data_IF_524263636426
#
_entry.id   IF_524263636426
#
_cell.length_a   1.000
_cell.length_b   1.000
_cell.length_c   1.000
_cell.angle_alpha   90.00
_cell.angle_beta   90.00
_cell.angle_gamma   90.00
#
_symmetry.space_group_name_H-M   'P 1'
#
loop_
_entity.id
_entity.type
_entity.pdbx_description
1 polymer ?
#
# COMPACT_ATOMS: atom_id res chain seq x y z
N UNK A 1 31.10 3.69 11.86
CA UNK A 1 30.46 4.03 11.09
C UNK A 1 28.63 4.53 11.47
N UNK A 2 28.68 5.22 10.85
CA UNK A 2 27.04 6.17 10.60
C UNK A 2 26.13 5.66 9.37
N UNK A 3 25.17 5.57 9.73
CA UNK A 3 24.07 4.61 8.87
C UNK A 3 22.71 5.39 9.05
N UNK A 4 22.33 6.29 7.92
CA UNK A 4 20.94 7.09 7.71
C UNK A 4 19.89 5.79 7.38
N UNK A 5 18.49 6.62 8.08
CA UNK A 5 17.60 5.52 8.40
C UNK A 5 16.30 6.19 8.05
N UNK A 6 14.87 5.76 7.53
CA UNK A 6 14.00 6.71 6.80
C UNK A 6 13.03 6.25 7.58
N UNK A 7 11.90 6.27 8.21
CA UNK A 7 10.90 5.76 8.46
C UNK A 7 9.42 6.15 7.43
N UNK A 8 8.93 5.24 7.15
CA UNK A 8 7.76 5.38 6.16
C UNK A 8 6.81 4.89 6.93
N UNK A 9 5.16 5.88 6.01
CA UNK A 9 3.80 4.76 6.88
C UNK A 9 3.41 4.58 5.46
N UNK A 10 3.22 3.41 5.30
CA UNK A 10 3.75 2.94 3.39
C UNK A 10 1.73 2.84 3.43
N UNK A 11 1.34 2.83 2.11
CA UNK A 11 -0.44 2.76 2.37
C UNK A 11 -1.35 3.91 2.46
N UNK A 12 -0.43 5.12 2.83
CA UNK A 12 -1.55 6.17 3.58
C UNK A 12 -0.77 7.58 2.82
N UNK A 13 -1.60 8.75 3.27
CA UNK A 13 -1.04 9.65 2.95
C UNK A 13 -1.38 10.43 4.21
N UNK A 14 -1.39 9.91 5.56
CA UNK A 14 -1.72 10.38 6.28
C UNK A 14 -0.46 9.85 7.39
N UNK A 15 0.29 10.50 8.34
CA UNK A 15 1.35 10.42 9.44
C UNK A 15 0.36 9.41 10.48
N UNK A 16 1.02 8.79 10.66
CA UNK A 16 0.85 7.43 11.94
C UNK A 16 0.15 6.11 11.21
N UNK A 17 -0.29 6.37 10.07
CA UNK A 17 -1.16 5.33 9.70
C UNK A 17 -0.39 4.34 8.93
N UNK A 18 -1.63 3.45 8.04
CA UNK A 18 -1.03 2.46 7.16
C UNK A 18 -0.25 1.60 8.22
N UNK A 19 1.00 0.99 7.02
CA UNK A 19 1.91 -0.31 7.21
C UNK A 19 3.53 0.74 7.73
N UNK A 20 3.93 0.88 8.79
CA UNK A 20 5.10 1.25 9.04
C UNK A 20 6.46 0.44 8.81
N UNK A 21 7.60 1.46 8.00
CA UNK A 21 8.50 0.74 7.18
C UNK A 21 9.89 1.50 7.84
N UNK A 22 10.94 1.08 8.16
CA UNK A 22 12.20 1.56 8.16
C UNK A 22 12.77 1.25 6.92
N UNK A 23 13.65 1.90 6.30
CA UNK A 23 14.65 2.03 5.20
C UNK A 23 16.32 2.53 6.08
N UNK A 24 16.90 1.39 5.78
CA UNK A 24 18.28 1.97 6.12
C UNK A 24 19.16 2.21 4.54
N UNK A 25 19.29 3.26 4.23
CA UNK A 25 19.73 3.65 2.73
C UNK A 25 21.09 3.25 2.14
N UNK A 26 21.66 3.23 2.96
CA UNK A 26 23.82 3.56 2.73
C UNK A 26 24.21 2.11 3.67
N UNK A 27 23.21 0.81 3.50
CA UNK A 27 23.19 -0.07 4.15
C UNK A 27 24.62 -0.79 3.71
N UNK A 28 25.47 -0.56 3.08
CA UNK A 28 26.76 -1.34 2.82
C UNK A 28 27.39 -1.33 4.26
N UNK A 29 28.41 -2.53 4.17
CA UNK A 29 29.21 -2.79 5.39
C UNK A 29 28.56 -3.69 6.95
N UNK A 30 27.13 -3.05 6.71
CA UNK A 30 26.49 -4.15 7.20
C UNK A 30 26.47 -5.86 7.35
N UNK A 31 26.77 -6.35 8.10
CA UNK A 31 26.75 -8.35 8.00
C UNK A 31 24.98 -8.73 7.97
N UNK A 32 24.75 -9.39 7.63
CA UNK A 32 23.35 -10.01 7.87
C UNK A 32 22.88 -10.22 9.38
N UNK A 33 24.03 -10.75 10.48
CA UNK A 33 23.39 -10.68 11.77
C UNK A 33 23.44 -8.94 12.41
N UNK A 34 23.98 -8.11 12.29
CA UNK A 34 23.52 -6.49 12.26
C UNK A 34 22.02 -6.33 11.72
N UNK A 35 22.22 -6.64 10.47
CA UNK A 35 20.65 -6.20 9.55
C UNK A 35 19.52 -6.53 10.41
N UNK A 36 19.72 -8.00 11.08
CA UNK A 36 18.60 -8.48 11.54
C UNK A 36 18.25 -7.93 13.16
N UNK A 37 19.61 -7.54 14.06
CA UNK A 37 19.35 -6.66 14.75
C UNK A 37 18.84 -5.77 14.83
N UNK A 38 19.09 -4.72 14.01
CA UNK A 38 18.73 -3.30 13.58
C UNK A 38 16.98 -3.51 13.27
N UNK A 39 16.68 -4.84 12.68
CA UNK A 39 15.68 -5.09 12.22
C UNK A 39 14.25 -5.15 13.92
N UNK A 40 15.18 -6.04 14.47
CA UNK A 40 14.52 -6.44 15.96
C UNK A 40 14.45 -5.29 16.75
N UNK A 41 15.21 -4.49 16.61
CA UNK A 41 15.24 -2.96 17.15
C UNK A 41 14.44 -2.10 16.43
N UNK A 42 13.62 -1.80 15.06
CA UNK A 42 12.36 -1.05 15.02
C UNK A 42 11.53 -1.85 15.21
N UNK A 43 11.51 -3.14 15.53
CA UNK A 43 10.22 -4.17 15.76
C UNK A 43 9.10 -3.15 14.66
N UNK A 44 8.96 -3.09 13.70
CA UNK A 44 7.96 -2.96 12.75
C UNK A 44 7.63 -4.18 11.82
N UNK A 45 7.04 -4.54 11.07
CA UNK A 45 6.27 -5.54 10.65
C UNK A 45 7.58 -5.98 9.25
N UNK A 46 8.83 -4.95 8.89
CA UNK A 46 9.63 -5.03 8.36
C UNK A 46 10.78 -3.92 8.38
N UNK A 47 12.06 -4.48 8.03
CA UNK A 47 12.72 -3.21 8.29
C UNK A 47 13.84 -3.33 6.36
N UNK A 48 13.39 -2.15 5.52
CA UNK A 48 14.59 -2.65 4.44
C UNK A 48 15.89 -2.25 4.40
N UNK A 49 16.84 -2.67 3.74
CA UNK A 49 18.06 -2.68 3.94
C UNK A 49 18.60 -2.08 2.20
N UNK A 50 18.89 -0.83 1.88
CA UNK A 50 19.18 -0.72 0.36
C UNK A 50 20.55 -0.73 0.44
N UNK A 51 21.56 -1.63 -0.45
CA UNK A 51 22.87 -1.77 -1.10
C UNK A 51 22.79 -1.41 -2.32
N UNK A 52 23.80 -0.86 -2.54
CA UNK A 52 24.83 -0.64 -4.16
C UNK A 52 23.89 -2.20 -5.05
N UNK A 53 23.05 -1.78 -5.95
CA UNK A 53 22.83 -3.09 -6.88
C UNK A 53 24.17 -3.84 -7.80
N UNK A 54 23.69 -4.85 -8.20
CA UNK A 54 25.57 -6.10 -8.05
C UNK A 54 25.32 -5.86 -9.61
N UNK A 55 23.99 -5.84 -10.59
CA UNK A 55 24.41 -5.01 -11.59
C UNK A 55 24.12 -3.78 -11.73
N UNK A 56 25.01 -2.66 -12.50
CA UNK A 56 24.69 -1.29 -12.55
C UNK A 56 23.46 -1.11 -13.73
N UNK A 57 22.98 -2.18 -14.27
CA UNK A 57 21.54 -1.79 -14.83
C UNK A 57 20.27 -2.04 -13.89
N UNK A 58 20.54 -1.98 -12.69
CA UNK A 58 19.46 -2.17 -11.81
C UNK A 58 19.67 -0.85 -10.74
N UNK A 59 18.56 -0.54 -9.68
CA UNK A 59 18.64 0.56 -9.17
C UNK A 59 19.17 0.41 -8.12
N UNK A 60 19.01 -1.25 -7.07
CA UNK A 60 19.64 -1.07 -5.55
C UNK A 60 19.36 -2.79 -5.75
N UNK A 61 20.51 -3.38 -4.82
CA UNK A 61 20.03 -4.38 -4.15
C UNK A 61 19.45 -3.92 -2.57
N UNK A 62 18.16 -4.72 -2.23
CA UNK A 62 17.41 -4.58 -1.22
C UNK A 62 16.98 -5.72 -0.47
N UNK A 63 17.46 -5.46 0.71
CA UNK A 63 17.31 -6.53 1.82
C UNK A 63 16.05 -6.36 2.59
N UNK A 64 15.08 -7.55 3.14
CA UNK A 64 13.87 -7.23 3.57
C UNK A 64 14.31 -7.74 5.11
N UNK A 65 14.08 -7.04 5.88
CA UNK A 65 14.05 -8.34 7.32
C UNK A 65 12.78 -8.12 8.13
N UNK A 66 12.06 -8.89 8.46
CA UNK A 66 11.47 -9.03 9.74
C UNK A 66 11.93 -9.23 10.89
N UNK A 67 11.41 -8.87 12.21
CA UNK A 67 12.32 -8.48 13.47
C UNK A 67 12.75 -10.11 13.70
N UNK A 68 12.62 -11.56 13.00
CA UNK A 68 12.68 -13.02 12.47
C UNK A 68 14.04 -13.79 12.10
N UNK A 69 13.79 -13.05 11.13
CA UNK A 69 14.69 -13.59 9.80
C UNK A 69 14.60 -12.76 8.86
N UNK A 70 15.52 -12.73 7.63
CA UNK A 70 15.33 -11.91 6.33
C UNK A 70 13.84 -12.97 5.94
N UNK A 71 13.40 -12.07 4.90
CA UNK A 71 12.21 -12.44 3.64
C UNK A 71 12.66 -12.36 2.59
N UNK A 72 12.65 -13.08 1.37
CA UNK A 72 13.10 -12.88 0.35
C UNK A 72 12.08 -11.55 -0.44
N UNK A 73 10.86 -11.52 -0.50
CA UNK A 73 10.09 -10.14 -0.56
C UNK A 73 9.39 -9.91 -0.08
N UNK A 74 8.76 -8.31 0.08
CA UNK A 74 7.52 -8.26 0.76
C UNK A 74 7.34 -6.66 -0.33
N UNK A 75 5.23 -6.66 -0.26
CA UNK A 75 5.31 -5.83 -0.95
C UNK A 75 5.72 -4.07 -0.30
N UNK A 76 5.07 -3.78 1.00
CA UNK A 76 4.62 -2.27 1.33
C UNK A 76 6.49 -2.08 1.41
N UNK A 77 7.09 -3.06 1.78
CA UNK A 77 8.80 -2.49 2.32
C UNK A 77 9.27 -2.14 0.81
N UNK A 78 9.42 -2.78 -0.09
CA UNK A 78 9.01 -2.39 -1.41
C UNK A 78 8.73 -0.58 -2.65
N UNK A 79 7.48 -0.77 -1.97
CA UNK A 79 6.96 0.45 -2.33
C UNK A 79 7.40 1.58 -1.78
N UNK A 80 7.65 1.28 -0.07
CA UNK A 80 8.03 2.18 0.98
C UNK A 80 9.45 2.69 0.37
N UNK A 81 10.36 1.61 0.38
CA UNK A 81 11.34 1.65 -0.49
C UNK A 81 11.60 3.23 -1.16
N UNK A 82 10.49 2.52 -2.93
CA UNK A 82 10.99 3.21 -3.80
C UNK A 82 10.31 4.54 -3.50
N UNK A 83 9.32 4.79 -3.13
CA UNK A 83 9.04 6.36 -2.47
C UNK A 83 10.36 6.92 -1.62
N UNK A 84 10.61 6.38 -0.67
CA UNK A 84 11.99 6.99 -0.13
C UNK A 84 12.86 7.34 -1.05
N UNK A 85 13.46 6.20 -1.64
CA UNK A 85 14.58 6.61 -2.91
C UNK A 85 14.62 8.04 -3.68
N UNK A 86 12.99 7.95 -4.08
CA UNK A 86 12.66 8.84 -4.88
C UNK A 86 12.61 10.06 -4.47
N UNK A 87 11.98 10.04 -3.32
CA UNK A 87 12.19 11.33 -2.33
C UNK A 87 13.46 12.06 -2.64
N UNK A 88 14.22 10.88 -1.66
CA UNK A 88 15.68 11.32 -1.44
C UNK A 88 16.51 12.13 -2.56
N UNK A 89 15.86 11.31 -4.14
CA UNK A 89 16.33 11.69 -5.12
C UNK A 89 16.14 13.30 -5.56
N UNK A 90 14.94 13.32 -5.07
CA UNK A 90 14.44 14.85 -5.68
C UNK A 90 14.61 16.12 -4.77
N UNK A 91 14.85 15.76 -3.45
CA UNK A 91 15.38 16.56 -2.46
C UNK A 91 16.83 16.91 -2.71
N UNK A 92 17.32 15.60 -3.12
CA UNK A 92 19.02 16.21 -3.71
C UNK A 92 19.31 16.92 -4.91
N UNK A 93 18.06 17.21 -5.91
CA UNK A 93 17.74 18.08 -7.54
C UNK A 93 18.11 16.90 -8.12
N UNK A 94 18.29 15.38 -7.74
CA UNK A 94 18.19 14.47 -8.87
C UNK A 94 17.03 14.05 -9.67
N UNK A 95 17.39 13.44 -11.02
CA UNK A 95 16.17 13.16 -11.50
C UNK A 95 15.67 11.91 -10.75
N UNK A 96 13.91 11.19 -10.32
CA UNK A 96 13.69 10.33 -9.80
C UNK A 96 13.12 9.31 -11.67
N UNK A 97 13.55 8.41 -11.77
CA UNK A 97 13.24 7.36 -12.53
C UNK A 97 11.83 7.57 -12.51
N UNK A 98 11.38 6.74 -13.54
CA UNK A 98 9.97 6.60 -14.05
C UNK A 98 9.64 5.14 -13.46
N UNK A 99 10.93 4.23 -13.13
CA UNK A 99 11.13 2.99 -12.83
C UNK A 99 12.47 2.79 -11.83
N UNK A 100 11.89 1.59 -10.43
CA UNK A 100 13.20 1.12 -10.66
C UNK A 100 12.86 -0.54 -10.27
N UNK A 101 14.50 -0.75 -10.29
CA UNK A 101 14.60 -2.40 -10.41
C UNK A 101 15.32 -2.78 -9.05
N UNK A 102 14.75 -3.55 -8.31
CA UNK A 102 15.45 -3.58 -7.10
C UNK A 102 15.64 -5.24 -7.34
N UNK A 103 16.95 -5.69 -7.02
CA UNK A 103 17.13 -6.94 -6.52
C UNK A 103 17.17 -7.35 -5.35
N UNK A 104 16.01 -8.61 -5.52
CA UNK A 104 16.07 -9.16 -4.03
C UNK A 104 15.91 -10.88 -4.43
N UNK A 105 16.33 -11.56 -3.31
CA UNK A 105 16.35 -12.74 -2.92
C UNK A 105 15.13 -13.66 -3.85
N UNK A 106 14.23 -13.34 -3.81
CA UNK A 106 12.90 -13.60 -4.69
C UNK A 106 12.83 -13.28 -6.03
N UNK A 107 14.37 -12.42 -6.81
CA UNK A 107 14.68 -11.98 -7.79
C UNK A 107 14.54 -10.52 -8.51
N UNK A 108 13.96 -10.24 -9.45
CA UNK A 108 13.96 -8.74 -10.33
C UNK A 108 12.19 -8.55 -10.06
N UNK A 109 12.22 -6.87 -8.47
CA UNK A 109 11.17 -6.65 -8.20
C UNK A 109 11.05 -5.45 -9.14
N UNK A 110 9.97 -5.06 -9.73
CA UNK A 110 9.87 -4.14 -11.03
C UNK A 110 9.26 -2.66 -10.79
N UNK A 111 9.35 -1.80 -10.30
CA UNK A 111 8.35 -0.64 -9.77
C UNK A 111 8.20 0.42 -10.27
N UNK A 112 7.18 0.96 -10.18
CA UNK A 112 6.72 1.57 -11.59
C UNK A 112 6.22 3.15 -10.27
N UNK A 113 6.99 4.10 -10.77
CA UNK A 113 6.93 5.10 -10.19
C UNK A 113 5.47 6.09 -10.65
N UNK A 114 5.19 6.34 -9.90
CA UNK A 114 3.28 7.09 -10.35
C UNK A 114 3.40 8.62 -10.34
N UNK A 115 3.06 9.85 -11.08
CA UNK A 115 3.56 11.23 -11.01
C UNK A 115 2.35 12.09 -10.96
N UNK A 116 1.83 12.47 -11.10
CA UNK A 116 0.57 13.54 -11.01
C UNK A 116 0.63 14.51 -12.42
N UNK A 117 0.02 15.13 -12.92
CA UNK A 117 0.11 15.89 -13.80
C UNK A 117 1.11 17.20 -13.72
N UNK A 118 0.96 17.64 -12.70
CA UNK A 118 1.82 18.46 -12.02
C UNK A 118 3.47 18.21 -11.31
N UNK A 119 3.44 17.09 -11.83
CA UNK A 119 5.09 16.70 -11.62
C UNK A 119 5.58 15.81 -10.15
N UNK A 120 3.75 16.08 -9.40
CA UNK A 120 4.26 15.73 -8.23
C UNK A 120 4.22 13.70 -7.95
N UNK A 121 5.22 13.53 -7.33
CA UNK A 121 5.23 11.88 -7.11
C UNK A 121 3.94 11.66 -5.87
N UNK A 122 2.90 11.37 -6.63
CA UNK A 122 1.87 10.43 -6.17
C UNK A 122 2.42 9.05 -5.21
N UNK A 123 3.09 8.56 -6.25
CA UNK A 123 3.39 6.88 -5.40
C UNK A 123 3.97 5.99 -6.00
N UNK A 124 3.56 4.35 -5.82
CA UNK A 124 4.36 3.24 -6.55
C UNK A 124 3.43 2.49 -6.56
N UNK A 125 3.79 1.84 -8.24
CA UNK A 125 3.17 0.61 -8.67
C UNK A 125 4.16 -0.95 -8.99
N UNK A 126 3.89 -1.77 -7.72
CA UNK A 126 4.73 -3.07 -8.04
C UNK A 126 4.27 -4.02 -8.48
N UNK A 127 5.23 -4.78 -9.48
CA UNK A 127 4.50 -6.01 -10.24
C UNK A 127 6.12 -7.12 -9.26
N UNK A 128 5.04 -8.38 -8.75
CA UNK A 128 5.40 -8.93 -7.99
C UNK A 128 6.56 -9.80 -8.57
N UNK A 129 7.27 -10.41 -8.27
CA UNK A 129 8.61 -11.08 -8.63
C UNK A 129 8.13 -12.27 -9.47
N UNK A 130 7.42 -13.32 -8.74
CA UNK A 130 7.50 -14.62 -9.46
C UNK A 130 5.91 -14.65 -9.84
N UNK A 131 5.60 -15.51 -10.68
CA UNK A 131 4.36 -16.36 -10.89
C UNK A 131 3.62 -16.88 -10.10
N UNK A 132 2.31 -17.14 -9.56
CA UNK A 132 1.74 -17.69 -9.00
C UNK A 132 1.97 -19.03 -8.81
N UNK A 133 2.61 -19.69 -7.48
CA UNK A 133 2.42 -21.02 -7.32
C UNK A 133 1.45 -21.55 -5.89
N UNK A 134 1.04 -22.64 -6.21
CA UNK A 134 0.24 -23.22 -5.36
C UNK A 134 0.76 -24.51 -4.56
N UNK A 135 0.71 -24.67 -3.30
CA UNK A 135 0.65 -25.57 -2.68
C UNK A 135 0.21 -26.60 -1.61
N UNK A 136 0.06 -27.04 -0.87
CA UNK A 136 -0.35 -28.00 0.00
C UNK A 136 -1.88 -27.17 0.46
N UNK A 137 -3.29 -27.67 0.62
CA UNK A 137 -4.46 -27.31 1.07
C UNK A 137 -4.79 -27.70 2.55
N UNK A 138 -5.38 -27.17 3.16
CA UNK A 138 -5.83 -27.88 4.54
C UNK A 138 -7.38 -27.20 4.70
N UNK A 139 -7.39 -28.14 5.73
CA UNK A 139 -8.92 -28.51 6.07
C UNK A 139 -10.03 -26.95 6.42
N UNK A 140 -11.02 -27.52 6.58
CA UNK A 140 -12.03 -26.27 7.18
C UNK A 140 -11.22 -26.04 8.63
N UNK A 141 -11.47 -27.30 9.38
CA UNK A 141 -11.49 -27.63 10.87
C UNK A 141 -9.87 -27.15 11.41
N UNK A 142 -8.91 -27.11 10.60
CA UNK A 142 -6.98 -27.05 11.01
C UNK A 142 -7.43 -25.26 10.74
N UNK A 143 -7.92 -25.19 9.57
CA UNK A 143 -7.84 -23.19 9.29
C UNK A 143 -8.81 -22.63 10.34
N UNK A 144 -10.21 -23.24 10.94
CA UNK A 144 -10.79 -22.36 11.31
C UNK A 144 -10.10 -22.22 13.59
N UNK A 145 -9.34 -23.50 13.54
CA UNK A 145 -8.87 -23.72 14.95
C UNK A 145 -7.71 -22.52 14.88
N UNK A 146 -6.80 -22.42 14.04
CA UNK A 146 -5.57 -21.33 14.17
C UNK A 146 -6.28 -19.93 13.96
N UNK A 147 -6.97 -19.74 14.05
CA UNK A 147 -7.84 -18.45 13.51
C UNK A 147 -8.99 -18.44 14.76
N UNK A 148 -8.91 -19.39 15.81
CA UNK A 148 -10.55 -19.10 16.96
C UNK A 148 -11.90 -19.40 16.36
N UNK A 149 -12.02 -19.63 15.12
CA UNK A 149 -13.26 -19.61 15.13
C UNK A 149 -13.71 -20.82 14.33
N UNK A 150 -15.09 -21.20 14.44
CA UNK A 150 -15.87 -22.27 13.72
C UNK A 150 -15.67 -22.88 12.37
N UNK A 151 -15.74 -24.33 12.24
CA UNK A 151 -15.57 -25.00 10.77
C UNK A 151 -16.44 -23.94 10.07
N UNK A 152 -17.94 -23.78 10.15
CA UNK A 152 -18.52 -22.96 9.14
C UNK A 152 -18.00 -21.59 9.08
N UNK A 153 -17.50 -20.90 9.93
CA UNK A 153 -16.74 -19.41 9.36
C UNK A 153 -15.84 -19.35 8.19
N UNK A 154 -15.56 -20.77 7.68
CA UNK A 154 -14.02 -21.11 6.70
C UNK A 154 -15.44 -21.24 5.52
N UNK A 155 -15.47 -20.31 4.20
CA UNK A 155 -15.88 -20.53 3.19
C UNK A 155 -14.81 -21.12 2.50
N UNK A 156 -15.72 -22.13 1.88
CA UNK A 156 -14.95 -23.49 0.07
C UNK A 156 -15.15 -23.44 -0.80
N UNK A 157 -16.26 -21.86 -1.41
CA UNK A 157 -17.15 -22.08 -2.22
C UNK A 157 -16.13 -21.67 -3.45
N UNK A 158 -14.70 -20.79 -3.06
CA UNK A 158 -13.55 -20.23 -4.42
C UNK A 158 -12.72 -21.00 -4.22
N UNK A 159 -11.89 -21.70 -2.61
CA UNK A 159 -11.23 -22.26 -2.93
C UNK A 159 -11.12 -23.04 -1.33
N UNK A 160 -10.45 -23.92 -1.30
CA UNK A 160 -10.02 -24.19 -0.16
C UNK A 160 -8.79 -23.40 0.75
N UNK A 161 -8.84 -23.57 1.97
CA UNK A 161 -8.03 -23.18 2.25
C UNK A 161 -6.10 -23.68 1.92
N UNK A 162 -5.90 -22.82 1.18
CA UNK A 162 -4.65 -23.24 0.63
C UNK A 162 -3.41 -21.92 0.72
N UNK A 163 -2.14 -23.06 0.95
CA UNK A 163 -0.78 -22.10 0.58
C UNK A 163 -0.57 -21.43 -0.54
N UNK A 164 -0.26 -20.42 -0.82
CA UNK A 164 -0.02 -19.39 -2.19
C UNK A 164 0.97 -18.87 -1.99
N UNK A 165 1.85 -18.22 -3.02
CA UNK A 165 3.26 -17.35 -3.29
C UNK A 165 3.40 -16.77 -4.65
N UNK A 166 3.78 -15.64 -4.36
CA UNK A 166 4.13 -14.46 -5.62
C UNK A 166 5.30 -14.15 -5.59
N UNK A 167 6.35 -14.90 -4.76
CA UNK A 167 7.31 -13.93 -4.13
C UNK A 167 7.30 -14.29 -2.49
N UNK A 168 6.74 -14.58 -1.98
CA UNK A 168 6.14 -15.02 -0.26
C UNK A 168 4.93 -15.57 -0.27
N UNK A 169 5.40 -16.28 0.91
CA UNK A 169 3.95 -17.81 0.75
C UNK A 169 3.21 -17.65 1.92
N UNK A 170 2.36 -17.38 1.84
CA UNK A 170 1.32 -17.54 3.31
C UNK A 170 0.24 -18.47 2.58
N UNK A 171 -0.51 -18.61 3.78
CA UNK A 171 -2.03 -19.60 3.76
C UNK A 171 -2.93 -18.46 3.66
N UNK A 172 -3.84 -19.04 2.94
CA UNK A 172 -4.89 -18.30 2.28
C UNK A 172 -6.12 -18.60 2.49
N UNK A 173 -7.17 -17.92 3.05
CA UNK A 173 -8.03 -18.51 4.07
C UNK A 173 -9.47 -17.64 3.74
N UNK A 174 -9.82 -18.41 2.69
CA UNK A 174 -11.89 -17.36 2.56
C UNK A 174 -12.47 -17.30 3.90
N UNK A 175 -13.36 -16.37 4.45
CA UNK A 175 -14.26 -16.38 5.63
C UNK A 175 -15.65 -16.23 5.05
N UNK A 176 -16.96 -16.57 5.40
CA UNK A 176 -18.23 -16.63 5.18
C UNK A 176 -18.77 -15.04 5.59
N UNK A 177 -17.98 -14.54 6.26
CA UNK A 177 -18.66 -13.24 6.58
C UNK A 177 -17.40 -12.44 6.69
N UNK A 178 -18.21 -10.77 7.54
CA UNK A 178 -17.29 -9.73 8.12
C UNK A 178 -17.09 -10.00 9.61
N UNK A 179 -18.34 -10.79 9.94
CA UNK A 179 -18.07 -10.73 11.64
C UNK A 179 -17.15 -12.02 11.72
N UNK A 180 -17.45 -13.32 10.82
CA UNK A 180 -16.07 -14.02 11.06
C UNK A 180 -14.76 -13.34 11.21
N UNK A 181 -14.96 -12.51 9.80
CA UNK A 181 -13.34 -11.77 10.05
C UNK A 181 -12.99 -11.14 11.06
N UNK A 182 -13.52 -10.09 11.97
CA UNK A 182 -13.67 -9.68 12.78
C UNK A 182 -13.38 -10.34 13.88
N UNK A 183 -13.74 -11.67 14.62
CA UNK A 183 -13.71 -12.59 15.28
C UNK A 183 -12.55 -13.00 15.62
N UNK A 184 -11.92 -13.52 14.06
CA UNK A 184 -10.83 -13.81 13.98
C UNK A 184 -9.41 -13.44 15.26
N UNK A 185 -8.99 -14.21 15.60
CA UNK A 185 -7.55 -14.34 16.61
C UNK A 185 -6.63 -15.64 16.64
N UNK A 186 -5.49 -15.61 16.24
CA UNK A 186 -4.62 -16.45 16.52
C UNK A 186 -4.52 -17.44 17.35
N UNK A 187 -5.21 -18.61 17.46
CA UNK A 187 -4.71 -19.64 18.55
C UNK A 187 -3.60 -19.99 18.44
N UNK A 188 -2.96 -19.80 19.33
CA UNK A 188 -1.38 -20.62 19.82
C UNK A 188 -1.04 -21.80 19.15
N UNK A 189 -2.08 -23.17 20.19
CA UNK A 189 -2.07 -24.37 19.72
C UNK A 189 -2.48 -24.58 18.25
N UNK A 190 -3.65 -23.99 17.85
CA UNK A 190 -4.31 -24.26 16.46
C UNK A 190 -2.79 -23.79 15.09
N UNK A 191 -2.39 -22.64 15.39
CA UNK A 191 -1.32 -22.35 15.01
C UNK A 191 -0.06 -23.04 14.66
N UNK A 192 0.23 -23.17 15.73
CA UNK A 192 1.49 -24.48 16.13
C UNK A 192 1.45 -25.60 14.93
N UNK A 193 0.05 -26.48 15.34
CA UNK A 193 -0.57 -27.10 14.80
C UNK A 193 -0.36 -27.27 13.41
N UNK A 194 -0.60 -26.18 12.63
CA UNK A 194 -1.19 -25.84 11.79
C UNK A 194 -0.09 -25.50 10.78
N UNK A 195 0.97 -24.84 11.28
CA UNK A 195 2.24 -23.68 10.41
C UNK A 195 3.22 -23.88 11.59
N UNK A 196 4.41 -24.29 10.77
CA UNK A 196 5.05 -23.56 9.38
C UNK A 196 4.22 -24.94 7.77
N UNK A 197 3.86 -24.55 7.25
CA UNK A 197 3.78 -25.56 6.28
C UNK A 197 3.70 -25.16 4.81
N UNK A 198 4.50 -26.01 3.87
CA UNK A 198 5.31 -25.34 2.99
C UNK A 198 5.92 -23.84 3.02
N UNK A 199 6.69 -23.71 4.08
CA UNK A 199 7.34 -22.71 4.31
C UNK A 199 6.40 -21.11 4.68
N UNK A 200 5.15 -21.40 4.64
CA UNK A 200 3.91 -20.40 4.76
C UNK A 200 4.34 -20.49 6.50
N UNK A 201 4.33 -19.08 6.97
CA UNK A 201 4.17 -18.60 8.30
C UNK A 201 3.12 -17.69 8.81
N UNK A 202 2.25 -17.36 7.89
CA UNK A 202 1.28 -16.55 8.09
C UNK A 202 0.05 -16.89 7.65
N UNK A 203 -0.72 -16.18 8.31
CA UNK A 203 -1.72 -16.60 7.21
C UNK A 203 -3.16 -15.42 7.18
N UNK A 204 -3.34 -15.66 5.74
CA UNK A 204 -3.97 -14.28 4.90
C UNK A 204 -5.94 -14.48 4.95
N UNK A 205 -6.29 -14.42 6.20
CA UNK A 205 -8.18 -14.51 5.63
C UNK A 205 -8.28 -12.86 5.18
N UNK A 206 -9.70 -13.72 4.46
CA UNK A 206 -10.57 -12.52 3.82
C UNK A 206 -11.88 -12.69 3.34
N UNK A 207 -12.73 -12.16 3.27
CA UNK A 207 -13.86 -12.31 2.69
C UNK A 207 -14.22 -11.41 1.99
N UNK A 208 -15.54 -11.71 0.97
CA UNK A 208 -16.23 -11.03 -0.44
C UNK A 208 -16.91 -10.64 0.48
N UNK A 209 -17.54 -10.68 1.61
CA UNK A 209 -18.90 -9.68 2.09
C UNK A 209 -18.10 -8.28 3.00
N UNK A 210 -18.38 -7.64 2.16
CA UNK A 210 -17.91 -6.31 1.49
C UNK A 210 -18.85 -5.28 2.34
N UNK A 211 -19.80 -5.38 2.95
CA UNK A 211 -20.80 -4.51 3.25
C UNK A 211 -21.55 -3.62 1.61
N UNK A 212 -22.14 -2.28 2.41
CA UNK A 212 -22.43 -1.05 1.65
C UNK A 212 -21.03 -0.44 0.85
N UNK A 213 -21.17 0.52 -0.22
CA UNK A 213 -20.18 0.98 -1.14
C UNK A 213 -19.51 1.78 -0.24
N UNK A 214 -18.18 2.01 -0.37
CA UNK A 214 -17.37 3.35 0.47
C UNK A 214 -17.35 4.17 -0.03
N UNK A 215 -16.98 5.55 0.25
CA UNK A 215 -16.87 6.95 -0.65
C UNK A 215 -15.26 6.66 -2.04
N UNK A 216 -15.58 5.54 -1.78
CA UNK A 216 -13.99 5.06 -2.81
C UNK A 216 -14.29 4.15 -4.23
N UNK A 217 -16.00 3.78 -3.87
CA UNK A 217 -16.53 2.43 -4.59
C UNK A 217 -16.62 1.38 -4.22
N UNK A 218 -17.01 0.25 -4.40
CA UNK A 218 -17.07 -0.79 -4.06
C UNK A 218 -15.64 -1.16 -3.67
N UNK A 219 -15.66 -2.08 -2.39
CA UNK A 219 -14.77 -3.41 -1.93
C UNK A 219 -14.58 -4.17 -2.09
N UNK A 220 -14.09 -4.80 -2.92
CA UNK A 220 -13.80 -6.05 -3.32
C UNK A 220 -13.58 -7.48 -2.26
N UNK A 221 -12.92 -7.43 -1.66
CA UNK A 221 -12.38 -7.88 -0.51
C UNK A 221 -12.14 -7.67 1.09
N UNK A 222 -12.43 -7.81 2.07
CA UNK A 222 -11.70 -7.30 3.41
C UNK A 222 -10.89 -8.47 3.61
N UNK A 223 -9.58 -7.90 4.55
CA UNK A 223 -8.88 -9.01 4.96
C UNK A 223 -7.91 -8.38 6.13
N UNK A 224 -7.45 -9.49 6.73
CA UNK A 224 -6.30 -9.45 7.51
C UNK A 224 -5.51 -10.25 8.18
N UNK A 225 -3.93 -10.04 7.99
CA UNK A 225 -3.36 -11.21 8.37
C UNK A 225 -2.60 -11.16 9.36
N UNK A 226 -2.63 -12.32 9.63
CA UNK A 226 -1.99 -12.76 11.00
C UNK A 226 -0.46 -14.05 10.93
N UNK A 227 0.60 -13.09 11.78
CA UNK A 227 1.75 -13.51 11.98
C UNK A 227 2.32 -14.89 12.51
N UNK A 228 2.90 -15.22 12.70
CA UNK A 228 3.74 -16.39 13.52
C UNK A 228 4.20 -15.88 14.83
N UNK A 229 4.50 -14.54 15.02
CA UNK A 229 4.40 -13.78 16.20
C UNK A 229 2.66 -13.74 17.47
N UNK A 230 1.56 -14.46 16.33
CA UNK A 230 0.68 -14.32 17.05
C UNK A 230 -0.07 -12.30 16.90
N UNK A 231 0.66 -11.58 16.04
CA UNK A 231 0.43 -10.36 15.81
C UNK A 231 -0.55 -10.36 14.67
N UNK A 232 -1.11 -9.04 14.15
CA UNK A 232 -1.42 -9.01 13.12
C UNK A 232 -0.98 -7.47 12.47
N UNK A 233 -0.70 -8.00 11.00
CA UNK A 233 0.29 -6.96 9.82
C UNK A 233 -1.09 -5.79 9.36
N UNK A 234 -0.90 -4.41 9.58
CA UNK A 234 -1.66 -3.62 9.28
C UNK A 234 -2.27 -3.70 7.98
N UNK A 235 -1.53 -4.03 6.86
CA UNK A 235 -1.48 -4.06 5.72
C UNK A 235 -0.82 -4.39 5.21
N UNK A 236 -0.76 -5.96 4.49
CA UNK A 236 0.03 -6.94 3.83
C UNK A 236 0.13 -6.91 1.91
N UNK A 237 1.10 -5.99 1.58
CA UNK A 237 0.53 -6.07 0.23
C UNK A 237 1.17 -7.63 -0.62
N UNK A 238 2.20 -8.01 -0.40
CA UNK A 238 2.14 -9.66 -0.85
C UNK A 238 1.14 -10.29 -0.93
N UNK A 239 0.74 -10.59 0.53
CA UNK A 239 -0.35 -11.55 0.65
C UNK A 239 -1.82 -11.28 0.20
N UNK A 240 -2.07 -10.07 -0.10
CA UNK A 240 -3.32 -9.27 -0.79
C UNK A 240 -2.84 -9.72 -2.45
N UNK A 241 -1.59 -9.38 -3.16
CA UNK A 241 -1.12 -9.80 -4.32
C UNK A 241 -1.27 -11.44 -4.56
N UNK A 242 -0.90 -12.08 -3.44
CA UNK A 242 -1.00 -13.56 -3.67
C UNK A 242 -2.46 -14.28 -3.61
N UNK A 243 -3.32 -13.69 -2.86
CA UNK A 243 -4.87 -13.79 -2.75
C UNK A 243 -5.52 -13.53 -4.03
N UNK A 244 -4.91 -12.37 -4.59
CA UNK A 244 -5.60 -12.06 -5.82
C UNK A 244 -5.06 -12.83 -7.29
N UNK A 245 -3.92 -12.93 -7.48
CA UNK A 245 -3.48 -14.22 -8.15
C UNK A 245 -4.12 -15.34 -8.22
N UNK A 246 -4.67 -15.77 -6.86
CA UNK A 246 -4.57 -17.11 -6.81
C UNK A 246 -6.59 -17.21 -7.50
N UNK A 247 -7.15 -16.03 -6.71
CA UNK A 247 -8.92 -15.59 -7.07
C UNK A 247 -8.82 -15.52 -8.81
N UNK A 248 -7.64 -14.63 -9.13
CA UNK A 248 -7.89 -14.58 -10.57
C UNK A 248 -7.52 -16.25 -11.55
N UNK A 249 -6.70 -16.75 -11.29
CA UNK A 249 -6.34 -18.19 -11.72
C UNK A 249 -7.99 -18.72 -11.69
N UNK A 250 -8.44 -18.96 -10.44
CA UNK A 250 -9.23 -19.85 -9.82
C UNK A 250 -11.00 -19.28 -10.86
N UNK A 251 -10.92 -17.89 -11.28
CA UNK A 251 -11.88 -17.28 -12.06
C UNK A 251 -11.50 -17.43 -13.76
N UNK A 252 -10.37 -18.03 -14.68
CA UNK A 252 -9.74 -18.34 -15.55
C UNK A 252 -9.73 -16.36 -16.11
N UNK A 253 -9.56 -15.74 -15.05
CA UNK A 253 -9.69 -14.48 -15.76
C UNK A 253 -7.79 -14.08 -16.09
N UNK A 254 -7.76 -13.55 -17.39
CA UNK A 254 -6.72 -12.88 -17.86
C UNK A 254 -6.11 -11.79 -16.67
N UNK A 255 -6.76 -11.05 -16.29
CA UNK A 255 -6.44 -9.56 -15.39
C UNK A 255 -7.85 -9.68 -13.96
N UNK A 256 -7.65 -9.69 -13.13
CA UNK A 256 -8.10 -9.11 -12.27
C UNK A 256 -8.06 -8.07 -10.74
N UNK A 257 -8.63 -7.19 -11.26
CA UNK A 257 -8.68 -6.18 -9.71
C UNK A 257 -9.46 -6.17 -8.85
N UNK A 258 -8.48 -6.12 -7.44
CA UNK A 258 -9.33 -5.85 -6.37
C UNK A 258 -8.73 -4.88 -5.71
N UNK A 259 -10.15 -3.98 -4.86
CA UNK A 259 -10.02 -2.89 -3.61
C UNK A 259 -9.89 -3.81 -2.38
N UNK A 260 -8.96 -3.56 -1.69
CA UNK A 260 -9.13 -4.19 -0.12
C UNK A 260 -8.80 -3.02 0.41
N UNK A 261 -9.86 -2.53 1.63
CA UNK A 261 -9.54 -1.55 2.37
C UNK A 261 -8.28 -2.07 3.54
N UNK A 262 -7.49 -1.25 4.12
CA UNK A 262 -7.08 -1.30 5.48
C UNK A 262 -7.87 -2.00 6.65
N UNK A 263 -6.84 -2.92 7.53
CA UNK A 263 -7.52 -2.92 8.88
C UNK A 263 -7.68 -2.02 10.08
N UNK A 264 -9.14 -2.06 9.85
CA UNK A 264 -9.64 -0.82 11.05
C UNK A 264 -9.22 -1.58 12.36
N UNK A 265 -8.91 -1.95 12.99
CA UNK A 265 -8.75 -2.75 13.97
C UNK A 265 -7.88 -1.95 14.88
N UNK A 266 -6.95 -1.38 14.23
CA UNK A 266 -5.70 -0.87 14.89
C UNK A 266 -5.75 0.63 14.54
N UNK A 267 -6.21 0.91 16.25
CA UNK A 267 -6.48 2.38 16.29
C UNK A 267 -4.91 3.14 17.15
N UNK A 268 -4.49 3.54 16.14
CA UNK A 268 -3.26 4.37 15.89
C UNK A 268 -3.25 5.81 17.04
N UNK A 269 -4.54 6.29 17.31
CA UNK A 269 -4.88 7.37 17.96
C UNK A 269 -4.73 7.13 19.17
N UNK A 270 -3.27 7.91 19.86
CA UNK A 270 -3.11 8.00 21.10
C UNK A 270 -4.45 8.84 22.18
N UNK A 271 -4.88 8.08 22.79
CA UNK A 271 -5.42 8.95 23.83
C UNK A 271 -6.16 8.04 25.03
N UNK A 272 -5.70 7.85 25.68
CA UNK A 272 -5.92 7.35 27.75
C UNK A 272 -7.22 8.29 28.11
N UNK A 273 -8.16 8.09 28.33
CA UNK A 273 -8.79 8.27 29.68
C UNK A 273 -10.10 9.34 29.42
N UNK A 274 -11.00 9.20 29.42
CA UNK A 274 -11.73 9.89 29.77
C UNK A 274 -13.20 10.32 28.92
N UNK A 275 -14.64 9.98 29.21
CA UNK A 275 -15.85 9.54 28.48
C UNK A 275 -16.52 11.21 27.96
N UNK A 276 -16.59 11.58 26.66
CA UNK A 276 -17.35 12.99 25.66
C UNK A 276 -17.20 12.76 24.72
N UNK A 277 -18.79 12.50 24.87
CA UNK A 277 -19.81 12.31 23.11
C UNK A 277 -19.35 13.81 22.43
N UNK A 278 -18.95 13.52 21.24
CA UNK A 278 -18.13 14.34 20.55
C UNK A 278 -18.08 13.53 19.13
N UNK A 279 -18.82 13.75 18.01
CA UNK A 279 -18.99 14.46 16.63
C UNK A 279 -17.97 14.36 15.94
N UNK A 280 -18.35 12.70 15.20
CA UNK A 280 -17.56 12.40 14.28
C UNK A 280 -17.03 13.58 13.17
N UNK A 281 -16.03 13.98 13.01
CA UNK A 281 -15.34 14.63 12.21
C UNK A 281 -15.41 13.66 10.87
N UNK A 282 -15.87 13.01 9.73
CA UNK A 282 -15.77 12.42 8.62
C UNK A 282 -14.50 12.72 8.25
N UNK A 283 -13.41 12.37 7.44
CA UNK A 283 -12.29 12.66 6.60
C UNK A 283 -11.59 11.05 6.15
N UNK A 284 -11.75 11.31 4.79
CA UNK A 284 -10.60 10.61 3.63
C UNK A 284 -9.84 8.98 3.76
N UNK A 285 -9.53 8.49 3.15
CA UNK A 285 -10.20 7.92 1.40
C UNK A 285 -9.16 7.21 0.82
N UNK A 286 -8.95 5.80 0.98
CA UNK A 286 -7.78 4.92 0.61
C UNK A 286 -8.56 3.53 0.74
N UNK A 287 -8.21 2.92 -0.62
CA UNK A 287 -8.05 1.40 -0.64
C UNK A 287 -6.84 1.09 -1.56
N UNK A 288 -6.58 -0.18 -1.19
CA UNK A 288 -5.92 -0.93 -1.75
C UNK A 288 -5.72 -1.10 -3.08
N UNK A 289 -5.68 -0.99 -4.26
CA UNK A 289 -6.13 -1.19 -5.77
C UNK A 289 -4.37 -2.38 -6.41
N UNK A 290 -5.23 -3.47 -6.08
CA UNK A 290 -4.35 -4.47 -7.07
C UNK A 290 -4.52 -4.45 -8.82
N UNK A 291 -3.88 -4.48 -9.74
CA UNK A 291 -3.96 -4.86 -11.22
C UNK A 291 -3.03 -5.94 -11.84
N UNK A 292 -3.75 -7.30 -11.56
CA UNK A 292 -2.84 -8.03 -12.18
C UNK A 292 -3.25 -8.24 -13.47
N UNK A 293 -2.48 -8.21 -14.51
CA UNK A 293 -2.47 -8.67 -15.96
C UNK A 293 -1.27 -9.70 -16.51
N UNK A 294 -0.78 -10.66 -16.22
CA UNK A 294 0.04 -11.67 -16.14
C UNK A 294 1.20 -11.29 -15.30
N UNK A 295 1.38 -10.20 -14.48
CA UNK A 295 2.34 -9.40 -13.77
C UNK A 295 1.08 -8.93 -12.47
N UNK A 296 1.62 -8.84 -11.27
CA UNK A 296 0.76 -8.63 -9.86
C UNK A 296 1.55 -7.12 -10.11
N UNK A 297 0.78 -5.98 -10.23
CA UNK A 297 0.49 -4.78 -9.87
C UNK A 297 -0.37 -4.63 -8.72
N UNK A 298 0.85 -3.60 -7.72
CA UNK A 298 -0.76 -2.67 -6.76
C UNK A 298 -0.32 -1.01 -6.80
N UNK A 299 -0.79 -0.08 -6.73
CA UNK A 299 -1.19 1.16 -7.15
C UNK A 299 -1.19 1.74 -5.55
N UNK A 300 -0.54 2.85 -5.60
CA UNK A 300 -0.48 4.00 -4.33
C UNK A 300 -0.71 5.26 -4.55
N UNK A 301 -1.06 5.75 -3.69
CA UNK A 301 -1.16 7.63 -3.49
C UNK A 301 -0.62 8.05 -2.43
N UNK A 302 -0.12 8.98 -2.56
CA UNK A 302 0.61 9.65 -1.03
C UNK A 302 0.59 11.64 -1.20
N UNK A 303 -0.29 11.81 -0.30
CA UNK A 303 -0.20 13.56 -0.75
C UNK A 303 0.15 13.85 0.40
N UNK A 304 1.35 14.90 0.22
CA UNK A 304 1.71 15.89 1.32
C UNK A 304 0.95 17.64 1.35
N UNK A 305 0.92 17.80 3.10
CA UNK A 305 0.74 19.39 2.52
C UNK A 305 2.11 19.65 3.80
N UNK A 306 2.84 20.90 3.19
CA UNK A 306 3.33 21.32 3.88
C UNK A 306 3.32 22.30 4.79
N UNK A 307 3.24 22.21 6.76
CA UNK A 307 3.13 23.04 7.31
C UNK A 307 4.68 23.55 8.34
N UNK A 308 4.84 24.92 7.87
CA UNK A 308 5.53 25.61 8.17
C UNK A 308 5.45 25.86 9.45
N UNK A 309 5.94 25.26 10.75
CA UNK A 309 6.05 25.76 12.43
C UNK A 309 6.84 26.76 12.41
N UNK A 310 5.85 28.38 12.15
CA UNK A 310 6.68 29.35 12.92
C UNK A 310 7.00 29.22 14.39
N UNK A 311 8.24 29.59 14.69
CA UNK A 311 8.14 29.50 16.03
C UNK A 311 7.05 31.42 16.46
N UNK A 312 6.99 31.01 18.11
CA UNK A 312 6.19 32.05 18.17
C UNK A 312 6.73 32.79 19.31
N UNK A 313 6.83 34.21 18.46
CA UNK A 313 7.66 34.94 18.85
C UNK A 313 6.69 36.12 20.05
N UNK A 314 6.85 35.86 21.46
CA UNK A 314 6.15 37.12 22.43
C UNK A 314 6.17 38.70 21.88
N UNK A 315 5.16 39.56 22.44
CA UNK A 315 5.53 40.76 22.51
C UNK A 315 5.08 41.68 21.53
N UNK A 316 4.25 42.53 21.55
CA UNK A 316 2.98 43.31 22.37
C UNK A 316 2.45 44.43 21.60
N UNK A 317 1.44 45.09 22.57
CA UNK A 317 0.38 45.67 21.64
C UNK A 317 0.30 47.29 21.10
N UNK A 318 -0.85 47.20 20.15
CA UNK A 318 -1.37 48.35 19.59
C UNK A 318 -1.53 49.24 18.53
N UNK A 319 -2.78 48.98 17.78
CA UNK A 319 -3.49 50.04 17.05
C UNK A 319 -4.48 49.67 16.16
N UNK A 320 -5.60 51.09 16.20
CA UNK A 320 -7.08 50.93 15.53
C UNK A 320 -6.53 50.76 13.97
N UNK A 321 -8.06 50.43 13.05
CA UNK A 321 -7.85 50.56 11.75
C UNK A 321 -8.29 52.04 10.94
N UNK A 322 -7.77 52.11 9.98
CA UNK A 322 -8.48 52.96 9.09
C UNK A 322 -8.97 52.34 7.81
N UNK A 323 -9.91 52.47 7.16
CA UNK A 323 -10.41 52.11 5.75
C UNK A 323 -9.32 53.27 4.71
N UNK A 324 -9.79 52.59 3.63
CA UNK A 324 -9.90 53.27 2.32
C UNK A 324 -9.48 52.01 1.44
N UNK A 325 -10.65 52.26 0.36
CA UNK A 325 -10.91 52.63 -1.08
C UNK A 325 -10.62 51.74 -2.08
N UNK A 326 -10.94 51.64 -2.85
CA UNK A 326 -10.98 50.60 -4.13
C UNK A 326 -11.00 52.26 -5.13
N UNK A 327 -10.04 51.61 -6.54
CA UNK A 327 -11.25 51.29 -7.76
C UNK A 327 -10.74 50.22 -8.67
N UNK A 328 -11.77 49.93 -9.68
CA UNK A 328 -11.66 49.35 -10.78
C UNK A 328 -11.35 49.38 -12.11
N UNK A 329 -10.75 49.17 -12.36
CA UNK A 329 -10.56 49.10 -14.38
C UNK A 329 -10.82 48.00 -15.17
N UNK A 330 -11.81 47.75 -16.38
CA UNK A 330 -12.74 47.12 -16.93
C UNK A 330 -11.78 46.70 -17.94
N UNK A 331 -12.21 45.57 -18.81
CA UNK A 331 -12.22 45.47 -20.41
C UNK A 331 -12.07 43.92 -20.60
N UNK A 332 -12.95 43.31 -21.70
CA UNK A 332 -13.42 42.22 -21.99
C UNK A 332 -13.39 42.67 -23.77
N UNK A 333 -13.88 41.95 -24.59
CA UNK A 333 -12.70 40.86 -25.41
C UNK A 333 -12.47 40.46 -26.78
N UNK A 334 -11.80 40.31 -27.25
CA UNK A 334 -11.56 39.42 -28.39
C UNK A 334 -11.82 37.91 -29.06
N UNK A 335 -12.66 37.49 -29.89
CA UNK A 335 -13.21 36.54 -30.56
C UNK A 335 -12.21 36.22 -31.97
N UNK A 336 -11.69 34.81 -32.00
CA UNK A 336 -12.17 34.40 -33.69
C UNK A 336 -12.25 32.98 -33.65
N UNK A 337 -12.86 32.45 -34.24
CA UNK A 337 -13.07 30.59 -34.94
C UNK A 337 -12.40 30.31 -36.08
N UNK A 338 -12.07 28.67 -36.09
CA UNK A 338 -11.45 28.06 -37.24
C UNK A 338 -11.67 27.06 -37.18
N UNK A 339 -12.54 25.98 -37.83
CA UNK A 339 -12.72 24.58 -37.85
C UNK A 339 -11.72 24.21 -39.59
N UNK A 340 -11.04 23.16 -39.71
CA UNK A 340 -11.39 22.17 -40.49
C UNK A 340 -11.98 21.07 -40.57
N UNK A 341 -12.64 19.98 -41.01
CA UNK A 341 -12.91 19.10 -41.56
C UNK A 341 -12.10 17.97 -42.17
N UNK A 342 -12.88 17.09 -42.25
CA UNK A 342 -11.94 15.17 -42.34
C UNK A 342 -12.32 14.80 -44.07
N UNK A 343 -11.34 14.04 -44.80
CA UNK A 343 -11.71 12.67 -44.79
C UNK A 343 -10.35 11.71 -45.25
N UNK A 344 -10.42 10.37 -45.13
CA UNK A 344 -10.99 8.91 -45.12
C UNK A 344 -9.88 8.04 -44.59
N UNK A 345 -10.21 6.86 -43.70
CA UNK A 345 -9.87 5.49 -43.89
C UNK A 345 -8.45 5.36 -44.33
N UNK A 346 -7.75 4.09 -43.02
CA UNK A 346 -7.04 3.06 -43.89
C UNK A 346 -5.63 2.30 -42.96
N UNK A 347 -5.96 1.41 -41.83
CA UNK A 347 -4.72 0.42 -41.37
C UNK A 347 -4.81 0.33 -39.92
N UNK A 348 -5.20 -0.76 -39.54
CA UNK A 348 -5.05 -1.40 -38.25
C UNK A 348 -4.00 -1.23 -36.95
N UNK A 349 -4.77 -0.94 -36.01
CA UNK A 349 -3.27 -1.26 -35.18
C UNK A 349 -4.23 -1.45 -33.69
N UNK A 350 -3.68 -2.13 -33.13
CA UNK A 350 -4.44 -2.58 -31.41
C UNK A 350 -4.22 -1.35 -30.66
N UNK A 351 -5.62 -1.13 -30.43
CA UNK A 351 -6.51 0.11 -29.39
C UNK A 351 -5.81 -0.58 -28.00
N UNK A 352 -5.00 0.70 -27.48
CA UNK A 352 -4.51 0.55 -26.35
C UNK A 352 -5.50 1.01 -25.66
N UNK A 353 -6.60 0.56 -24.85
CA UNK A 353 -7.39 1.14 -23.82
C UNK A 353 -7.33 1.98 -22.52
N UNK A 354 -6.48 2.84 -22.36
CA UNK A 354 -6.66 3.75 -21.66
C UNK A 354 -7.57 3.59 -20.78
N UNK A 355 -7.92 3.67 -19.51
CA UNK A 355 -9.58 4.49 -18.61
C UNK A 355 -8.64 5.43 -17.70
N UNK A 356 -8.36 6.53 -17.76
CA UNK A 356 -7.99 7.62 -16.85
C UNK A 356 -9.79 7.68 -16.11
N UNK A 357 -9.95 8.28 -14.62
CA UNK A 357 -10.71 8.66 -14.18
C UNK A 357 -10.75 9.63 -13.71
N UNK A 358 -10.71 11.15 -14.28
CA UNK A 358 -10.65 12.38 -13.64
C UNK A 358 -12.04 12.42 -13.68
N UNK A 359 -12.50 13.33 -12.38
CA UNK A 359 -13.36 13.70 -12.04
C UNK A 359 -13.10 15.45 -11.87
N UNK A 360 -13.52 16.36 -12.96
CA UNK A 360 -13.73 17.60 -12.98
C UNK A 360 -15.09 17.82 -12.20
N UNK A 361 -15.27 19.20 -11.28
CA UNK A 361 -16.12 20.09 -10.88
C UNK A 361 -15.39 21.30 -10.96
N UNK A 362 -15.47 22.52 -11.93
CA UNK A 362 -15.68 23.65 -11.54
C UNK A 362 -16.65 24.16 -11.07
N UNK A 363 -16.38 24.91 -10.28
CA UNK A 363 -17.33 26.31 -9.98
C UNK A 363 -16.87 27.38 -8.80
N UNK A 364 -16.89 28.36 -8.54
CA UNK A 364 -15.75 29.44 -8.41
C UNK A 364 -16.19 30.32 -7.06
N UNK A 365 -15.26 31.05 -7.43
CA UNK A 365 -14.47 32.17 -5.85
C UNK A 365 -15.83 32.39 -5.03
N UNK A 366 -15.52 32.10 -4.08
CA UNK A 366 -16.06 33.09 -2.87
C UNK A 366 -15.40 34.10 -1.86
N UNK A 367 -15.52 35.40 -1.76
CA UNK A 367 -14.48 36.01 -1.10
C UNK A 367 -15.06 35.69 0.44
N UNK A 368 -14.02 36.06 1.65
CA UNK A 368 -14.33 36.43 2.70
C UNK A 368 -13.18 35.26 3.72
#
# INVERSE_FOLDING_TARGET
>A
MRYRYVTADVFTEHAYQGNPLAVVLEAEGLDTGQMQRIAREFNYSETSFVLPARDAAHTAWVRIFTPDREVPFAGHPNVGTAVVLAREMIAAGQPAPARFVFEEEAGLVRIDLRYGEDGRLLGAELAAPQPLTRASQVTAEAAARALSLAPGDILLSEHAPQVVSVGLIFLVVQLASRDALRRARPDPAGYAALLPLDGARSIYAYTTDCGAETPLGPIDIQARMFTGRMTEDPATGSATGAATALRAALRGAGELRLRVPRGRRMGRGGGAGGGGDGRHAAGARHGLSGRLSRRVGVVYAARHEPHSHRPAGRAGPGRQPTNHSTPALSGKPCSNAGSPVFPPEGHDTPRGLFVCAACALCFPAIEA
#
